data_IF_200203433012
#
_entry.id   IF_200203433012
#
_cell.length_a   1.000
_cell.length_b   1.000
_cell.length_c   1.000
_cell.angle_alpha   90.00
_cell.angle_beta   90.00
_cell.angle_gamma   90.00
#
_symmetry.space_group_name_H-M   'P 1'
#
loop_
_entity.id
_entity.type
_entity.pdbx_description
1 polymer ?
#
# COMPACT_ATOMS: atom_id res chain seq x y z
N UNK A 1 -5.10 -29.37 -0.23
CA UNK A 1 -5.75 -28.92 0.87
C UNK A 1 -6.71 -27.75 0.14
N UNK A 2 -7.96 -27.96 -0.08
CA UNK A 2 -8.82 -26.93 -0.04
C UNK A 2 -8.66 -25.46 0.41
N UNK A 3 -8.50 -24.73 -0.53
CA UNK A 3 -8.11 -23.23 -0.62
C UNK A 3 -9.46 -22.17 -0.11
N UNK A 4 -10.45 -23.04 0.06
CA UNK A 4 -11.96 -22.40 0.41
C UNK A 4 -12.64 -22.34 1.61
N UNK A 5 -11.94 -22.94 2.54
CA UNK A 5 -11.99 -23.13 4.28
C UNK A 5 -10.86 -22.26 5.40
N UNK A 6 -11.40 -21.71 6.28
CA UNK A 6 -10.68 -21.17 7.15
C UNK A 6 -11.14 -21.67 8.73
N UNK A 7 -10.16 -21.73 9.64
CA UNK A 7 -10.09 -22.60 10.81
C UNK A 7 -10.21 -21.18 11.54
N UNK A 8 -11.59 -20.94 12.34
CA UNK A 8 -11.95 -20.19 13.13
C UNK A 8 -12.84 -20.58 14.35
N UNK A 9 -11.71 -19.51 15.48
CA UNK A 9 -12.31 -20.04 16.80
C UNK A 9 -13.69 -19.47 17.40
N UNK A 10 -14.76 -20.21 17.52
CA UNK A 10 -16.07 -19.71 17.98
C UNK A 10 -16.12 -19.98 19.12
N UNK A 11 -16.72 -18.82 20.13
CA UNK A 11 -16.98 -19.22 21.44
C UNK A 11 -18.57 -20.09 21.78
N UNK A 12 -18.53 -20.79 22.43
CA UNK A 12 -19.52 -21.76 22.72
C UNK A 12 -19.74 -21.88 24.20
N UNK A 13 -21.04 -21.39 24.84
CA UNK A 13 -21.31 -20.95 25.91
C UNK A 13 -21.90 -22.27 26.45
N UNK A 14 -21.07 -23.06 27.66
CA UNK A 14 -21.77 -24.17 28.34
C UNK A 14 -23.10 -23.71 29.58
N UNK A 15 -24.28 -23.84 29.43
CA UNK A 15 -25.64 -23.46 30.10
C UNK A 15 -25.49 -23.84 31.77
N UNK A 16 -24.02 -24.58 31.60
CA UNK A 16 -23.85 -24.89 33.12
C UNK A 16 -23.15 -24.08 34.39
N UNK A 17 -21.90 -23.40 33.59
CA UNK A 17 -21.25 -22.67 34.84
C UNK A 17 -20.76 -21.54 33.23
N UNK A 18 -21.03 -20.42 33.45
CA UNK A 18 -20.42 -19.06 33.06
C UNK A 18 -19.01 -19.01 32.67
N UNK A 19 -18.95 -20.12 31.11
CA UNK A 19 -17.71 -20.43 31.34
C UNK A 19 -17.44 -20.73 29.38
N UNK A 20 -17.48 -19.69 28.71
CA UNK A 20 -16.57 -19.82 27.39
C UNK A 20 -15.39 -20.88 27.35
N UNK A 21 -16.18 -21.98 26.17
CA UNK A 21 -14.91 -22.38 25.64
C UNK A 21 -15.00 -22.13 24.02
N UNK A 22 -13.65 -22.80 23.46
CA UNK A 22 -13.66 -22.19 22.33
C UNK A 22 -13.37 -23.10 21.47
N UNK A 23 -14.13 -23.34 20.13
CA UNK A 23 -14.27 -24.69 19.68
C UNK A 23 -13.62 -24.22 18.50
N UNK A 24 -12.55 -24.79 17.35
CA UNK A 24 -12.00 -24.83 16.34
C UNK A 24 -12.84 -25.50 15.26
N UNK A 25 -13.63 -24.30 14.09
CA UNK A 25 -14.75 -24.55 12.79
C UNK A 25 -13.85 -24.31 12.21
N UNK A 26 -13.62 -25.10 10.96
CA UNK A 26 -14.04 -25.11 9.53
C UNK A 26 -15.07 -24.09 8.70
N UNK A 27 -14.87 -22.66 8.68
CA UNK A 27 -15.75 -21.95 7.95
C UNK A 27 -15.53 -21.37 6.53
N UNK A 28 -16.51 -21.40 5.49
CA UNK A 28 -15.99 -21.06 4.17
C UNK A 28 -14.97 -19.80 4.78
N UNK A 29 -14.47 -19.45 3.13
CA UNK A 29 -13.60 -18.54 3.46
C UNK A 29 -14.56 -17.30 3.28
N UNK A 30 -14.85 -15.93 3.89
CA UNK A 30 -15.91 -14.92 3.67
C UNK A 30 -15.23 -14.43 2.26
N UNK A 31 -16.20 -14.31 0.99
CA UNK A 31 -16.28 -13.67 -0.03
C UNK A 31 -15.35 -11.95 0.25
N UNK A 32 -14.27 -11.64 0.31
CA UNK A 32 -13.58 -10.59 0.15
C UNK A 32 -14.03 -9.77 -1.27
N UNK A 33 -15.35 -9.25 -0.91
CA UNK A 33 -15.77 -8.13 -2.26
C UNK A 33 -14.83 -6.70 -1.66
N UNK A 34 -13.75 -7.11 -2.46
CA UNK A 34 -13.20 -5.82 -2.57
C UNK A 34 -12.05 -5.96 -3.64
N UNK A 35 -13.05 -6.00 -4.92
CA UNK A 35 -11.83 -4.90 -6.51
C UNK A 35 -12.53 -3.97 -5.76
N UNK A 36 -11.38 -3.30 -5.44
CA UNK A 36 -11.34 -1.73 -5.47
C UNK A 36 -10.61 -0.90 -6.98
N UNK A 37 -11.81 -1.27 -7.50
CA UNK A 37 -11.23 -0.77 -9.31
C UNK A 37 -11.76 0.65 -8.60
N UNK A 38 -10.51 1.58 -8.26
CA UNK A 38 -10.21 2.65 -8.31
C UNK A 38 -10.19 3.08 -10.35
N UNK A 39 -10.54 3.94 -10.48
CA UNK A 39 -10.76 4.91 -11.91
C UNK A 39 -9.86 6.06 -11.99
N UNK A 40 -8.42 6.37 -12.02
CA UNK A 40 -7.76 7.68 -12.27
C UNK A 40 -8.87 8.53 -13.30
N UNK A 41 -8.66 10.10 -12.32
CA UNK A 41 -9.76 10.92 -13.33
C UNK A 41 -8.68 11.14 -14.37
N UNK A 42 -9.27 10.61 -15.68
CA UNK A 42 -8.61 10.60 -17.27
C UNK A 42 -8.04 12.31 -17.85
N UNK A 43 -8.73 13.36 -17.01
CA UNK A 43 -8.27 14.87 -17.48
C UNK A 43 -6.73 14.86 -16.58
N UNK A 44 -6.88 14.39 -15.19
CA UNK A 44 -5.73 14.61 -14.79
C UNK A 44 -4.11 13.71 -15.34
N UNK A 45 -4.23 12.57 -16.03
CA UNK A 45 -3.65 11.50 -16.52
C UNK A 45 -3.34 12.30 -17.48
N UNK A 46 -4.25 12.50 -18.48
CA UNK A 46 -3.96 13.12 -20.09
C UNK A 46 -3.22 14.60 -19.30
N UNK A 47 -3.82 15.35 -18.46
CA UNK A 47 -3.00 16.51 -18.30
C UNK A 47 -1.37 16.38 -18.06
N UNK A 48 -1.18 14.96 -17.10
CA UNK A 48 0.32 14.84 -16.60
C UNK A 48 0.86 14.00 -18.14
N UNK A 49 0.18 13.35 -18.76
CA UNK A 49 1.44 12.85 -19.93
C UNK A 49 1.95 14.30 -21.42
N UNK A 50 0.39 14.72 -21.25
CA UNK A 50 1.29 16.46 -22.35
C UNK A 50 2.01 17.86 -21.28
N UNK A 51 2.13 17.53 -20.06
CA UNK A 51 2.45 18.60 -19.52
C UNK A 51 4.31 18.15 -18.97
N UNK A 52 3.86 17.03 -18.68
CA UNK A 52 5.70 16.45 -18.31
C UNK A 52 6.45 15.46 -19.17
N UNK A 53 8.07 15.75 -19.06
CA UNK A 53 8.97 15.10 -19.90
C UNK A 53 9.15 13.70 -19.24
N UNK A 54 9.00 12.71 -20.40
CA UNK A 54 9.29 11.34 -19.70
C UNK A 54 11.12 11.84 -19.16
N UNK A 55 11.18 10.97 -18.47
CA UNK A 55 12.67 10.54 -17.60
C UNK A 55 13.27 9.51 -17.55
N UNK A 56 14.44 9.45 -18.50
CA UNK A 56 15.09 8.05 -17.88
C UNK A 56 15.61 8.39 -16.15
N UNK A 57 14.94 7.56 -15.49
CA UNK A 57 14.83 8.09 -14.18
C UNK A 57 14.26 6.59 -13.62
N UNK A 58 14.92 6.07 -12.27
CA UNK A 58 14.11 4.92 -11.40
C UNK A 58 13.43 5.88 -10.61
N UNK A 59 12.26 5.92 -10.09
CA UNK A 59 11.36 5.99 -8.24
C UNK A 59 11.28 4.79 -8.00
N UNK A 60 11.82 4.72 -6.61
CA UNK A 60 11.26 3.43 -5.84
C UNK A 60 10.36 3.76 -4.67
N UNK A 61 9.43 2.44 -4.87
CA UNK A 61 8.36 2.76 -4.13
C UNK A 61 8.62 1.63 -3.00
N UNK A 62 8.61 1.97 -1.03
CA UNK A 62 8.53 0.99 -0.25
C UNK A 62 7.06 1.44 0.30
N UNK A 63 6.48 0.67 0.40
CA UNK A 63 5.08 0.43 0.82
C UNK A 63 4.74 -0.86 2.38
N UNK A 64 5.15 -0.08 3.62
CA UNK A 64 4.60 -0.74 4.61
C UNK A 64 4.75 -0.08 5.29
N UNK A 65 4.11 -1.39 6.32
CA UNK A 65 3.59 -0.49 7.83
C UNK A 65 4.72 0.41 8.96
N UNK A 66 3.91 0.97 9.15
CA UNK A 66 4.35 1.83 10.77
C UNK A 66 4.09 1.39 11.79
N UNK A 67 5.23 0.83 12.78
CA UNK A 67 4.96 -0.85 13.85
C UNK A 67 4.51 0.22 14.99
N UNK A 68 3.84 1.47 15.08
CA UNK A 68 3.54 1.80 15.45
C UNK A 68 1.50 2.26 15.41
N UNK A 69 0.91 1.57 16.94
CA UNK A 69 -0.69 1.79 16.34
C UNK A 69 -0.87 3.14 16.60
N UNK A 70 -1.45 4.29 15.89
CA UNK A 70 -2.50 5.09 16.19
C UNK A 70 -3.85 5.22 16.36
N UNK A 71 -4.62 6.26 16.62
CA UNK A 71 -5.80 6.42 17.41
C UNK A 71 -5.94 7.80 16.63
N UNK A 72 -7.03 8.03 15.71
CA UNK A 72 -7.26 8.83 15.24
C UNK A 72 -8.76 9.95 16.29
N UNK A 73 -9.62 9.01 16.54
CA UNK A 73 -10.29 9.57 17.87
C UNK A 73 -10.79 8.53 18.80
N UNK A 74 -10.97 9.03 20.09
CA UNK A 74 -11.18 8.33 21.36
C UNK A 74 -11.78 7.13 21.03
N UNK A 75 -12.88 6.67 20.32
CA UNK A 75 -13.51 5.78 20.05
C UNK A 75 -13.50 4.78 18.73
N UNK A 76 -12.56 5.24 18.15
CA UNK A 76 -11.99 4.48 17.34
C UNK A 76 -11.02 3.28 17.84
N UNK A 77 -10.89 2.44 17.06
CA UNK A 77 -10.24 1.45 17.40
C UNK A 77 -8.76 1.80 16.86
N UNK A 78 -7.76 1.64 17.54
CA UNK A 78 -6.14 1.95 17.13
C UNK A 78 -5.77 1.37 15.89
N UNK A 79 -5.19 1.44 14.50
CA UNK A 79 -4.76 0.79 13.60
C UNK A 79 -3.14 0.60 13.51
N UNK A 80 -2.60 0.05 12.79
CA UNK A 80 -1.20 0.34 12.03
C UNK A 80 -1.13 1.15 10.59
N UNK A 81 -1.25 2.04 10.54
CA UNK A 81 -0.90 2.83 9.43
C UNK A 81 0.39 2.27 8.38
N UNK A 82 -0.31 2.68 6.74
CA UNK A 82 1.05 2.14 6.04
C UNK A 82 1.31 3.21 5.68
N UNK A 83 2.52 3.15 5.43
CA UNK A 83 3.58 4.31 5.15
C UNK A 83 3.82 3.59 3.39
N UNK A 84 3.64 4.93 2.59
CA UNK A 84 4.59 5.08 0.62
C UNK A 84 5.43 5.77 1.63
N UNK A 85 6.92 5.49 0.93
CA UNK A 85 8.29 6.14 0.59
C UNK A 85 8.59 6.08 -0.52
N UNK A 86 8.69 7.29 -1.62
CA UNK A 86 9.12 7.47 -2.52
C UNK A 86 10.18 7.97 -2.61
N UNK A 87 11.13 7.42 -2.98
CA UNK A 87 12.66 7.91 -3.30
C UNK A 87 13.23 7.92 -4.67
N UNK A 88 13.96 9.03 -5.48
CA UNK A 88 14.45 9.28 -6.30
C UNK A 88 15.77 8.32 -6.19
N UNK A 89 15.32 7.46 -7.22
CA UNK A 89 16.97 6.51 -7.57
C UNK A 89 18.62 7.27 -8.07
N UNK A 90 18.36 7.92 -8.36
CA UNK A 90 19.38 8.96 -8.85
C UNK A 90 19.86 9.85 -7.64
N UNK A 91 19.74 10.53 -7.10
CA UNK A 91 19.84 11.50 -5.97
C UNK A 91 19.98 10.36 -3.96
N UNK A 92 18.84 9.29 -4.40
CA UNK A 92 18.70 8.86 -3.13
C UNK A 92 17.70 9.70 -2.46
N UNK A 93 17.37 10.66 -2.76
CA UNK A 93 16.51 11.87 -2.21
C UNK A 93 15.24 11.27 -1.85
N UNK A 94 14.76 11.25 -0.64
CA UNK A 94 13.03 10.92 -0.39
C UNK A 94 12.36 12.25 -1.71
N UNK A 95 11.69 11.81 -2.29
CA UNK A 95 10.91 12.60 -2.72
C UNK A 95 9.02 12.76 -2.63
N UNK A 96 9.11 12.10 -1.81
CA UNK A 96 7.21 11.87 -1.13
C UNK A 96 7.58 11.10 -0.01
N UNK A 97 6.73 11.32 1.08
CA UNK A 97 6.17 10.39 2.14
C UNK A 97 4.47 10.44 2.65
N UNK A 98 3.55 9.44 2.73
CA UNK A 98 2.36 9.62 2.58
C UNK A 98 1.99 8.37 3.80
N UNK A 99 0.88 9.12 4.31
CA UNK A 99 0.94 7.79 5.48
C UNK A 99 -0.84 8.01 5.47
N UNK A 100 -1.54 6.22 5.50
CA UNK A 100 -2.60 5.57 5.15
C UNK A 100 -3.59 5.19 6.03
N UNK A 101 -5.01 5.33 6.52
CA UNK A 101 -5.31 4.40 7.10
C UNK A 101 -6.09 3.15 6.32
N UNK A 102 -6.59 1.88 6.92
CA UNK A 102 -6.68 0.77 6.15
C UNK A 102 -7.65 1.48 4.81
N UNK A 103 -9.00 2.17 5.70
CA UNK A 103 -10.36 2.42 4.87
C UNK A 103 -10.16 3.16 4.11
N UNK A 104 -9.11 3.96 3.55
CA UNK A 104 -9.09 4.38 2.52
C UNK A 104 -8.00 4.83 1.62
N UNK A 105 -6.84 3.72 1.79
CA UNK A 105 -5.38 3.66 1.20
C UNK A 105 -5.89 3.70 -0.33
N UNK A 106 -6.62 2.91 -0.92
CA UNK A 106 -6.77 3.43 -2.59
C UNK A 106 -6.92 3.97 -2.79
N UNK A 107 -7.82 5.09 -2.84
CA UNK A 107 -7.85 6.34 -2.93
C UNK A 107 -7.34 7.18 -3.08
N UNK A 108 -6.53 7.23 -1.47
CA UNK A 108 -5.64 8.27 -0.92
C UNK A 108 -3.79 8.43 -2.21
N UNK A 109 -3.75 6.75 -2.07
CA UNK A 109 -2.74 6.73 -2.44
C UNK A 109 -2.35 7.01 -4.24
N UNK A 110 -3.50 6.80 -4.75
CA UNK A 110 -3.54 7.20 -6.14
C UNK A 110 -3.70 8.86 -6.22
N UNK A 111 -4.06 9.52 -5.83
CA UNK A 111 -4.34 11.16 -5.51
C UNK A 111 -2.72 11.41 -5.27
N UNK A 112 -1.71 10.79 -4.08
CA UNK A 112 -0.82 11.26 -3.97
C UNK A 112 0.00 11.18 -4.96
N UNK A 113 -0.06 9.89 -5.37
CA UNK A 113 0.82 9.06 -6.81
C UNK A 113 0.69 10.58 -7.50
N UNK A 114 -0.18 10.88 -8.51
CA UNK A 114 -0.50 11.95 -9.00
C UNK A 114 0.08 13.49 -8.38
N UNK A 115 0.24 13.62 -7.71
CA UNK A 115 0.62 15.01 -6.78
C UNK A 115 2.08 14.80 -6.88
N UNK A 116 2.92 13.64 -6.65
CA UNK A 116 4.18 13.44 -6.53
C UNK A 116 4.81 13.52 -8.07
N UNK A 117 3.67 12.78 -9.00
CA UNK A 117 4.74 12.62 -10.37
C UNK A 117 4.56 14.67 -11.28
N UNK A 118 3.83 15.15 -10.08
CA UNK A 118 3.34 16.70 -10.40
C UNK A 118 4.96 18.01 -9.64
N UNK A 119 4.81 16.94 -8.71
CA UNK A 119 5.83 17.61 -7.97
C UNK A 119 7.67 17.00 -8.42
N UNK A 120 7.59 15.76 -8.45
CA UNK A 120 9.40 15.71 -9.26
C UNK A 120 9.38 16.25 -10.83
N UNK A 121 7.77 16.61 -11.59
CA UNK A 121 7.73 17.44 -12.85
C UNK A 121 8.26 16.54 -14.07
N UNK A 122 8.06 15.13 -13.72
CA UNK A 122 8.83 14.07 -14.56
C UNK A 122 7.86 13.00 -14.38
N UNK A 123 7.46 11.82 -15.60
CA UNK A 123 6.85 10.91 -16.03
C UNK A 123 8.45 10.10 -16.25
N UNK A 124 8.41 9.00 -15.01
CA UNK A 124 9.77 8.53 -14.55
C UNK A 124 9.65 7.19 -15.42
N UNK A 125 11.45 6.65 -16.13
CA UNK A 125 11.19 5.14 -17.53
C UNK A 125 10.28 3.77 -16.12
N UNK A 126 10.73 4.14 -15.20
CA UNK A 126 10.70 2.48 -14.20
C UNK A 126 10.36 3.13 -13.04
N UNK A 127 9.17 2.16 -12.25
CA UNK A 127 9.03 2.34 -10.87
C UNK A 127 9.87 0.95 -10.54
N UNK A 128 10.93 1.53 -9.20
CA UNK A 128 11.20 -0.13 -8.50
C UNK A 128 10.22 -0.31 -6.93
N UNK A 129 9.18 -1.53 -7.01
CA UNK A 129 8.78 -2.12 -6.07
C UNK A 129 8.70 -2.70 -5.00
N UNK A 130 8.32 -2.64 -3.34
CA UNK A 130 8.99 -3.55 -3.03
C UNK A 130 7.77 -4.84 -2.28
N UNK A 131 6.73 -4.28 -2.66
CA UNK A 131 5.62 -4.85 -2.01
C UNK A 131 4.46 -5.38 -3.03
N UNK A 132 3.81 -6.39 -2.66
CA UNK A 132 3.16 -6.90 -3.60
C UNK A 132 1.59 -5.62 -4.03
N UNK A 133 1.42 -5.36 -2.85
CA UNK A 133 0.16 -4.43 -2.61
C UNK A 133 0.77 -3.21 -3.44
N UNK A 134 2.01 -2.81 -3.52
CA UNK A 134 2.27 -1.64 -4.03
C UNK A 134 2.08 -2.11 -5.95
N UNK A 135 2.33 -2.97 -5.91
CA UNK A 135 2.42 -3.42 -7.61
C UNK A 135 0.82 -3.38 -7.50
N UNK A 136 -0.04 -4.34 -6.86
CA UNK A 136 -1.42 -3.94 -7.65
C UNK A 136 -1.72 -2.16 -7.68
N UNK A 137 -1.65 -1.20 -6.38
CA UNK A 137 -1.87 0.08 -6.97
C UNK A 137 -1.26 0.56 -7.68
N UNK A 138 -0.34 0.54 -8.31
CA UNK A 138 0.46 0.79 -9.45
C UNK A 138 0.12 0.33 -11.35
N UNK A 139 -0.27 -0.90 -10.85
CA UNK A 139 -0.71 -1.60 -12.26
C UNK A 139 -1.85 -0.48 -13.14
N UNK A 140 -2.55 0.20 -12.66
CA UNK A 140 -3.33 1.09 -13.30
C UNK A 140 -2.26 2.05 -13.85
N UNK A 141 -1.33 2.70 -13.27
CA UNK A 141 -1.12 3.83 -13.69
C UNK A 141 0.47 3.79 -14.58
N UNK A 142 0.85 2.14 -14.69
CA UNK A 142 2.14 1.45 -15.60
C UNK A 142 1.43 1.90 -17.00
N UNK A 143 0.05 0.94 -17.31
CA UNK A 143 -0.19 0.89 -18.52
C UNK A 143 -0.49 2.30 -18.85
N UNK A 144 -1.10 3.06 -17.84
CA UNK A 144 -1.89 4.68 -18.16
C UNK A 144 -0.54 5.55 -18.20
N UNK A 145 0.57 5.19 -17.51
CA UNK A 145 1.81 6.88 -17.97
C UNK A 145 2.88 5.99 -18.92
N UNK A 146 3.01 4.65 -19.04
CA UNK A 146 3.70 4.17 -19.87
C UNK A 146 4.84 4.16 -19.12
N UNK A 147 4.69 3.48 -18.01
CA UNK A 147 5.90 3.33 -16.65
C UNK A 147 6.25 2.30 -16.40
N UNK A 148 7.16 1.50 -16.55
CA UNK A 148 7.97 0.27 -16.28
C UNK A 148 7.62 -0.25 -14.67
N UNK A 149 7.03 -1.39 -14.32
CA UNK A 149 6.47 -1.50 -12.72
C UNK A 149 7.62 -2.44 -12.86
N UNK A 150 8.53 -2.51 -11.68
CA UNK A 150 9.56 -3.51 -11.59
C UNK A 150 9.32 -3.99 -9.87
N UNK A 151 9.01 -5.17 -9.69
CA UNK A 151 9.17 -6.04 -8.13
C UNK A 151 10.08 -6.21 -7.97
N UNK A 152 10.81 -5.59 -7.13
CA UNK A 152 12.23 -5.56 -6.44
C UNK A 152 12.67 -5.37 -4.89
N UNK A 153 11.41 -6.21 -4.18
CA UNK A 153 11.95 -6.60 -2.79
C UNK A 153 12.92 -6.22 -2.12
N UNK A 154 14.55 -7.07 -2.25
CA UNK A 154 15.21 -7.12 -2.33
C UNK A 154 16.15 -6.05 -2.72
N UNK A 155 16.25 -5.09 -3.14
CA UNK A 155 16.88 -3.73 -3.59
C UNK A 155 17.43 -3.20 -2.41
N UNK A 156 18.80 -2.69 -2.36
CA UNK A 156 19.38 -2.53 -1.47
C UNK A 156 19.32 -0.97 -0.69
N UNK A 157 18.19 -0.33 -1.65
CA UNK A 157 17.76 0.94 -1.31
C UNK A 157 16.10 0.82 -0.09
N UNK A 158 16.05 -0.42 -0.34
CA UNK A 158 14.38 -0.58 0.71
C UNK A 158 15.11 -1.67 2.05
N UNK A 159 16.79 -1.79 2.28
CA UNK A 159 16.96 -2.37 3.31
C UNK A 159 17.65 -1.00 3.91
N UNK A 160 18.46 -0.04 3.55
CA UNK A 160 18.73 1.43 3.63
C UNK A 160 17.49 2.39 4.46
N UNK A 161 16.51 2.24 3.49
CA UNK A 161 15.17 2.86 4.37
C UNK A 161 14.79 2.24 5.39
N UNK A 162 14.36 0.66 5.90
CA UNK A 162 13.95 -0.14 6.51
C UNK A 162 14.93 0.12 7.87
N UNK A 163 16.55 0.46 7.86
CA UNK A 163 16.86 1.14 8.35
C UNK A 163 16.91 2.45 9.16
N UNK A 164 16.73 2.89 8.43
CA UNK A 164 16.50 4.43 8.84
C UNK A 164 15.52 4.39 9.48
N UNK A 165 14.31 4.03 9.19
CA UNK A 165 12.58 4.07 9.79
C UNK A 165 12.75 3.44 11.11
N UNK A 166 13.49 2.22 11.29
CA UNK A 166 13.28 1.93 13.13
C UNK A 166 14.73 2.79 13.70
N UNK A 167 14.99 3.95 13.42
CA UNK A 167 15.68 4.64 14.28
C UNK A 167 14.93 5.78 14.63
N UNK A 168 13.61 6.16 13.94
CA UNK A 168 12.82 7.41 14.31
C UNK A 168 11.56 6.71 14.59
N UNK A 169 11.30 5.25 14.84
CA UNK A 169 9.91 5.12 15.18
C UNK A 169 10.18 3.63 16.03
#
# INVERSE_FOLDING_TARGET
MDDDELLVMVPKSMEAEDTLTWDPVLMPRPETEQTHQYVPDPFLVNRIKHELPKKDAVLFLALDFIATPVQEYAEQRPFFPRLALWVDGESGLIAGNYTYAPQNIWKEFQADFLELINKVGYIPESIGINSPMGMEFMDVYGDLLDVDLVYAPEHPLFAELRSTFQQFF
#
